data_IF_712517104610
#
_entry.id   IF_712517104610
#
_cell.length_a   1.000
_cell.length_b   1.000
_cell.length_c   1.000
_cell.angle_alpha   90.00
_cell.angle_beta   90.00
_cell.angle_gamma   90.00
#
_symmetry.space_group_name_H-M   'P 1'
#
loop_
_entity.id
_entity.type
_entity.pdbx_description
1 polymer ?
#
# COMPACT_ATOMS: atom_id res chain seq x y z
N UNK A 1 -11.96 -0.48 -7.52
CA UNK A 1 -11.55 -0.29 -6.57
C UNK A 1 -10.04 0.59 -6.40
N UNK A 2 -9.86 2.01 -6.24
CA UNK A 2 -8.72 2.43 -5.70
C UNK A 2 -7.98 2.03 -5.03
N UNK A 3 -6.40 1.57 -5.43
CA UNK A 3 -5.39 1.57 -4.41
C UNK A 3 -5.45 2.24 -3.03
N UNK A 4 -6.03 3.34 -2.93
CA UNK A 4 -6.26 3.63 -1.72
C UNK A 4 -6.88 3.30 -1.02
N UNK A 5 -7.79 3.20 -1.29
CA UNK A 5 -9.01 2.15 -0.63
C UNK A 5 -8.56 0.69 -0.04
N UNK A 6 -8.23 0.21 -1.20
CA UNK A 6 -7.65 -1.37 -0.58
C UNK A 6 -6.66 -0.87 0.51
N UNK A 7 -5.72 -0.50 0.57
CA UNK A 7 -4.65 0.14 1.36
C UNK A 7 -5.50 0.03 3.11
N UNK A 8 -6.27 0.78 2.61
CA UNK A 8 -7.10 1.53 3.98
C UNK A 8 -8.09 0.46 4.69
N UNK A 9 -8.72 -0.41 3.53
CA UNK A 9 -9.43 -1.28 4.20
C UNK A 9 -8.95 -2.44 4.87
N UNK A 10 -7.47 -2.61 4.55
CA UNK A 10 -6.55 -4.05 4.64
C UNK A 10 -5.96 -3.64 6.31
N UNK A 11 -5.33 -2.23 6.08
CA UNK A 11 -5.10 -1.88 7.26
C UNK A 11 -5.98 -1.75 8.39
N UNK A 12 -6.86 -1.06 8.00
CA UNK A 12 -8.27 -1.53 9.23
C UNK A 12 -8.12 -2.78 9.74
N UNK A 13 -8.47 -3.88 8.92
CA UNK A 13 -8.94 -5.56 8.97
C UNK A 13 -7.87 -6.15 9.93
N UNK A 14 -6.45 -5.26 9.80
CA UNK A 14 -5.18 -5.87 10.37
C UNK A 14 -4.74 -4.96 11.81
N UNK A 15 -5.96 -3.83 12.37
CA UNK A 15 -5.93 -3.13 13.07
C UNK A 15 -4.45 -1.98 13.35
N UNK A 16 -4.09 -1.44 12.01
CA UNK A 16 -3.14 -0.85 11.72
C UNK A 16 -3.77 0.76 11.29
N UNK A 17 -3.13 1.82 11.69
CA UNK A 17 -3.26 3.07 10.72
C UNK A 17 -2.24 3.07 9.89
N UNK A 18 -2.96 4.14 8.83
CA UNK A 18 -2.39 4.75 7.64
C UNK A 18 -0.97 5.39 8.53
N UNK A 19 -1.22 6.43 9.19
CA UNK A 19 -0.20 7.11 10.32
C UNK A 19 0.99 5.80 10.54
N UNK A 20 0.57 5.00 11.00
CA UNK A 20 1.61 3.57 11.55
C UNK A 20 2.20 3.43 10.58
N UNK A 21 1.72 3.20 9.48
CA UNK A 21 2.45 2.77 7.94
C UNK A 21 3.27 3.31 7.71
N UNK A 22 2.76 5.01 7.78
CA UNK A 22 3.66 5.56 7.17
C UNK A 22 5.49 5.93 7.81
N UNK A 23 4.77 5.89 9.59
CA UNK A 23 6.43 5.72 10.41
C UNK A 23 6.82 4.42 9.98
N UNK A 24 6.24 3.44 9.59
CA UNK A 24 6.87 1.98 9.44
C UNK A 24 7.63 1.99 8.25
N UNK A 25 7.14 2.69 7.02
CA UNK A 25 8.08 3.04 5.49
C UNK A 25 9.21 4.16 5.98
N UNK A 26 9.17 4.82 6.79
CA UNK A 26 10.01 5.77 6.91
C UNK A 26 9.30 7.37 6.05
N UNK A 27 8.55 7.46 6.13
CA UNK A 27 7.45 8.62 5.43
C UNK A 27 6.77 9.10 7.17
N UNK A 28 6.97 10.65 6.81
CA UNK A 28 5.54 11.38 7.55
C UNK A 28 3.77 10.69 7.15
N UNK A 29 3.12 10.80 8.00
CA UNK A 29 1.69 10.58 7.90
C UNK A 29 1.12 11.66 6.51
N UNK A 30 1.77 12.89 6.20
CA UNK A 30 1.20 13.42 5.53
C UNK A 30 2.07 13.53 4.10
N UNK A 31 2.72 12.64 4.21
CA UNK A 31 3.37 12.07 3.02
C UNK A 31 2.86 11.25 2.09
N UNK A 32 2.62 10.34 3.07
CA UNK A 32 1.87 9.00 2.62
C UNK A 32 0.31 9.13 2.48
N UNK A 33 -0.70 9.93 3.15
CA UNK A 33 -1.89 10.70 2.79
C UNK A 33 -2.11 11.25 1.79
N UNK A 34 -1.03 12.00 1.73
CA UNK A 34 -0.67 12.76 -0.28
C UNK A 34 -0.55 11.53 -1.31
N UNK A 35 0.17 10.58 -0.93
CA UNK A 35 0.44 9.91 -2.30
C UNK A 35 -0.71 8.85 -2.45
N UNK A 36 -1.22 8.49 -1.18
CA UNK A 36 -3.07 7.47 -1.48
C UNK A 36 -3.89 9.13 -1.77
N UNK A 37 -3.89 9.70 -1.16
CA UNK A 37 -4.94 10.91 -2.32
C UNK A 37 -5.07 10.87 -3.65
N UNK A 38 -3.67 11.32 -4.09
CA UNK A 38 -2.77 11.04 -5.22
C UNK A 38 -3.36 9.91 -7.00
N UNK A 39 -3.45 9.04 -5.63
CA UNK A 39 -2.94 7.12 -6.05
C UNK A 39 -1.42 7.34 -6.62
N UNK A 40 -0.48 7.89 -6.34
CA UNK A 40 1.00 7.95 -6.65
C UNK A 40 1.92 6.96 -5.67
N UNK A 41 1.00 5.66 -4.99
CA UNK A 41 1.43 5.15 -4.37
C UNK A 41 2.45 3.91 -5.00
N UNK A 42 3.76 4.11 -5.35
CA UNK A 42 4.66 3.11 -6.39
C UNK A 42 4.37 1.75 -5.73
N UNK A 43 4.90 0.17 -6.42
CA UNK A 43 4.91 -0.87 -6.64
C UNK A 43 5.99 -0.89 -4.88
N UNK A 44 7.00 -0.30 -4.95
CA UNK A 44 7.63 -0.65 -3.81
C UNK A 44 6.98 -0.32 -2.50
N UNK A 45 6.32 0.87 -2.73
CA UNK A 45 5.63 1.30 -1.13
C UNK A 45 4.55 0.08 -0.91
N UNK A 46 3.75 -0.10 -2.24
CA UNK A 46 2.74 -1.32 -2.16
C UNK A 46 3.29 -2.56 -1.39
N UNK A 47 4.55 -2.76 -1.82
CA UNK A 47 5.24 -4.54 -1.23
C UNK A 47 5.58 -3.91 0.69
N UNK A 48 6.27 -2.88 0.85
CA UNK A 48 6.30 -2.35 2.16
C UNK A 48 4.89 -2.29 2.82
N UNK A 49 4.36 -1.56 2.08
CA UNK A 49 2.85 -1.56 3.12
C UNK A 49 2.14 -3.05 3.40
N UNK A 50 2.37 -3.94 2.27
CA UNK A 50 1.86 -5.14 2.58
C UNK A 50 2.70 -6.22 3.65
N UNK A 51 4.05 -6.13 3.67
CA UNK A 51 4.56 -6.62 4.68
C UNK A 51 4.39 -6.15 6.00
N UNK A 52 4.06 -4.47 5.96
CA UNK A 52 3.93 -3.89 7.72
C UNK A 52 2.26 -4.16 7.51
N UNK A 53 1.24 -4.60 6.79
CA UNK A 53 -0.07 -5.54 7.86
C UNK A 53 0.00 -6.79 7.19
N UNK A 54 0.81 -7.45 7.03
CA UNK A 54 0.97 -9.19 7.03
C UNK A 54 -0.13 -9.56 6.31
N UNK A 55 0.14 -9.21 4.74
CA UNK A 55 -0.67 -9.55 3.51
C UNK A 55 0.43 -9.71 2.10
N UNK A 56 0.29 -10.86 1.73
CA UNK A 56 1.03 -10.98 0.43
C UNK A 56 0.73 -9.90 -0.33
N UNK A 57 1.47 -8.79 -0.76
CA UNK A 57 1.36 -8.68 -2.38
C UNK A 57 2.14 -9.16 -3.94
N UNK A 58 0.86 -9.69 -4.44
CA UNK A 58 1.44 -10.37 -5.57
C UNK A 58 1.55 -9.44 -6.68
N UNK A 59 2.10 -9.51 -7.85
CA UNK A 59 2.24 -8.93 -9.51
C UNK A 59 2.98 -9.29 -10.07
N UNK A 60 2.20 -10.59 -11.16
CA UNK A 60 2.43 -11.06 -12.11
C UNK A 60 2.28 -10.67 -13.68
N UNK A 61 3.42 -10.98 -14.27
CA UNK A 61 3.25 -10.90 -15.71
C UNK A 61 3.32 -12.03 -17.09
N UNK A 62 2.27 -12.16 -17.56
CA UNK A 62 2.16 -13.35 -18.23
C UNK A 62 2.62 -13.41 -19.49
N UNK A 63 3.78 -13.76 -20.46
CA UNK A 63 4.31 -13.92 -21.53
C UNK A 63 3.78 -15.12 -22.32
N UNK A 64 2.40 -14.31 -23.28
CA UNK A 64 1.48 -14.47 -24.16
C UNK A 64 2.11 -14.61 -25.49
N UNK A 65 1.73 -15.79 -26.32
CA UNK A 65 2.03 -15.28 -27.92
C UNK A 65 0.80 -14.59 -28.43
N UNK A 66 1.18 -13.52 -29.15
CA UNK A 66 0.43 -12.94 -29.92
C UNK A 66 -0.33 -13.43 -30.63
#
# INVERSE_FOLDING_TARGET
MITSNLIKNLSKEKGKSVEDLARRIGYTPKNLNKNLKRETVSTKELMLIANEIDVVFEQSHILGKW
#
